data_IF_109538102583
#
_entry.id   IF_109538102583
#
_cell.length_a   1.000
_cell.length_b   1.000
_cell.length_c   1.000
_cell.angle_alpha   90.00
_cell.angle_beta   90.00
_cell.angle_gamma   90.00
#
_symmetry.space_group_name_H-M   'P 1'
#
loop_
_entity.id
_entity.type
_entity.pdbx_description
1 polymer ?
#
# COMPACT_ATOMS: atom_id res chain seq x y z
N UNK A 1 -24.52 6.43 6.68
CA UNK A 1 -23.08 6.94 7.62
C UNK A 1 -23.82 6.15 8.80
N UNK A 2 -23.09 4.92 8.71
CA UNK A 2 -23.39 4.01 10.25
C UNK A 2 -22.72 4.49 10.63
N UNK A 3 -23.10 5.63 12.24
CA UNK A 3 -22.72 5.76 13.43
C UNK A 3 -22.33 4.39 14.19
N UNK A 4 -21.28 4.19 15.27
CA UNK A 4 -20.85 3.37 15.90
C UNK A 4 -21.93 3.26 16.60
N UNK A 5 -23.31 2.32 17.36
CA UNK A 5 -24.37 2.33 18.05
C UNK A 5 -23.89 1.15 19.20
N UNK A 6 -22.68 0.17 19.00
CA UNK A 6 -22.05 -0.70 20.31
C UNK A 6 -20.82 -0.81 20.25
N UNK A 7 -20.14 -1.12 21.82
CA UNK A 7 -18.68 -0.88 22.16
C UNK A 7 -18.14 -2.78 22.46
N UNK A 8 -17.42 -2.92 22.00
CA UNK A 8 -17.19 -4.23 23.13
C UNK A 8 -15.74 -3.92 23.04
N UNK A 9 -15.53 -3.90 24.87
CA UNK A 9 -14.41 -3.49 25.37
C UNK A 9 -13.46 -4.61 25.75
N UNK A 10 -12.18 -5.13 25.74
CA UNK A 10 -11.48 -5.88 25.78
C UNK A 10 -10.43 -5.04 26.87
N UNK A 11 -10.33 -5.08 27.98
CA UNK A 11 -9.89 -4.69 29.00
C UNK A 11 -8.14 -5.54 29.24
N UNK A 12 -7.55 -5.18 29.46
CA UNK A 12 -6.31 -5.38 29.75
C UNK A 12 -5.74 -6.57 28.66
N UNK A 13 -6.12 -6.50 27.54
CA UNK A 13 -5.56 -6.72 26.15
C UNK A 13 -4.01 -7.06 26.70
N UNK A 14 -3.84 -8.24 25.40
CA UNK A 14 -2.04 -8.46 25.46
C UNK A 14 -1.82 -8.16 23.90
N UNK A 15 -1.95 -6.67 23.54
CA UNK A 15 -0.77 -6.75 21.67
C UNK A 15 0.41 -6.91 21.80
N UNK A 16 0.87 -7.53 21.17
CA UNK A 16 2.49 -8.21 20.99
C UNK A 16 3.15 -7.27 21.10
N UNK A 17 2.49 -5.78 19.94
CA UNK A 17 3.77 -4.55 19.63
C UNK A 17 3.78 -3.87 21.00
N UNK A 18 2.80 -3.65 21.54
CA UNK A 18 3.04 -2.98 23.01
C UNK A 18 3.52 -3.42 24.01
N UNK A 19 3.80 -5.08 24.11
CA UNK A 19 4.71 -6.16 24.20
C UNK A 19 6.06 -5.36 24.23
N UNK A 20 6.41 -5.51 23.40
CA UNK A 20 8.20 -4.87 22.80
C UNK A 20 8.15 -3.23 23.95
N UNK A 21 7.61 -2.35 22.86
CA UNK A 21 7.74 -0.92 23.17
C UNK A 21 7.28 -0.97 25.25
N UNK A 22 6.67 -1.86 25.59
CA UNK A 22 6.99 -1.59 27.23
C UNK A 22 8.21 -2.50 27.43
N UNK A 23 8.14 -3.58 27.38
CA UNK A 23 9.44 -4.08 27.50
C UNK A 23 10.75 -3.20 27.39
N UNK A 24 11.08 -2.77 25.93
CA UNK A 24 11.86 -1.85 25.39
C UNK A 24 12.45 -0.32 26.30
N UNK A 25 11.77 0.30 26.76
CA UNK A 25 11.68 1.38 27.62
C UNK A 25 10.56 1.32 29.01
N UNK A 26 9.39 1.55 28.66
CA UNK A 26 7.97 1.84 29.86
C UNK A 26 8.44 0.78 30.90
N UNK A 27 8.98 -0.34 31.05
CA UNK A 27 9.04 -1.34 32.27
C UNK A 27 10.45 -0.87 33.08
N UNK A 28 10.82 -0.24 32.18
CA UNK A 28 12.79 0.56 32.93
C UNK A 28 12.15 1.87 33.49
N UNK A 29 10.84 2.43 33.55
CA UNK A 29 10.83 4.40 34.05
C UNK A 29 9.94 4.43 35.02
N UNK A 30 9.85 5.47 35.97
CA UNK A 30 8.82 5.54 36.79
C UNK A 30 7.87 6.13 36.62
N UNK A 31 6.82 5.77 35.18
CA UNK A 31 6.07 5.52 35.09
C UNK A 31 5.08 4.57 35.79
N UNK A 32 4.77 5.17 37.20
CA UNK A 32 4.57 4.24 38.29
C UNK A 32 2.73 3.62 37.87
N UNK A 33 2.73 4.12 36.65
CA UNK A 33 1.19 3.98 36.43
C UNK A 33 1.17 3.41 34.69
N UNK A 34 1.65 2.61 34.04
CA UNK A 34 1.76 2.17 32.89
C UNK A 34 1.76 1.28 32.64
N UNK A 35 0.12 0.61 32.81
CA UNK A 35 0.02 -0.60 32.25
C UNK A 35 1.07 -1.77 31.32
N UNK A 36 1.06 -3.03 31.72
CA UNK A 36 1.77 -3.97 30.62
C UNK A 36 0.60 -4.30 29.20
N UNK A 37 -0.66 -4.18 29.22
CA UNK A 37 -1.48 -4.61 28.59
C UNK A 37 -2.32 -3.22 28.47
N UNK A 38 -2.83 -3.70 26.99
CA UNK A 38 -3.44 -2.57 26.08
C UNK A 38 -5.28 -2.55 26.48
N UNK A 39 -5.91 -1.76 25.89
CA UNK A 39 -7.18 -2.01 25.76
C UNK A 39 -7.55 -2.10 24.21
N UNK A 40 -8.36 -2.87 24.10
CA UNK A 40 -8.94 -3.49 22.89
C UNK A 40 -10.32 -3.02 22.64
N UNK A 41 -11.13 -1.78 21.66
CA UNK A 41 -12.12 -1.12 21.12
C UNK A 41 -12.68 -2.31 19.87
N UNK A 42 -13.86 -2.91 20.18
CA UNK A 42 -14.40 -3.28 18.89
C UNK A 42 -15.13 -2.32 18.33
N UNK A 43 -15.84 -1.70 17.15
CA UNK A 43 -16.92 -0.79 16.76
C UNK A 43 -17.91 -1.83 16.29
N UNK A 44 -18.98 -1.54 16.53
CA UNK A 44 -20.17 -2.22 16.00
C UNK A 44 -21.52 -1.23 15.50
N UNK A 45 -22.27 -0.90 14.18
CA UNK A 45 -22.28 -0.89 13.33
C UNK A 45 -23.87 -0.91 13.92
N UNK A 46 -24.31 -1.11 14.50
CA UNK A 46 -26.09 -1.70 14.98
C UNK A 46 -25.47 -2.52 16.37
N UNK A 47 -26.82 -1.88 17.36
CA UNK A 47 -26.70 -2.60 18.92
C UNK A 47 -26.96 -4.10 18.58
N UNK A 48 -26.64 -4.73 19.54
CA UNK A 48 -26.32 -6.31 19.82
C UNK A 48 -26.60 -6.67 21.29
N UNK A 49 -27.21 -7.66 21.19
CA UNK A 49 -27.31 -8.33 22.53
C UNK A 49 -26.12 -9.85 23.21
N UNK A 50 -25.81 -10.09 21.79
CA UNK A 50 -24.49 -11.24 22.26
C UNK A 50 -23.58 -10.96 21.73
N UNK A 51 -22.17 -11.40 21.62
CA UNK A 51 -21.11 -12.12 20.73
C UNK A 51 -21.81 -12.44 19.51
N UNK A 52 -22.80 -13.49 19.34
CA UNK A 52 -23.45 -14.19 18.13
C UNK A 52 -23.86 -13.78 17.51
N UNK A 53 -24.46 -12.02 17.10
CA UNK A 53 -25.27 -10.85 16.66
C UNK A 53 -24.06 -10.63 15.99
N UNK A 54 -23.08 -10.91 15.82
CA UNK A 54 -22.10 -10.20 15.03
C UNK A 54 -21.95 -10.48 13.68
N UNK A 55 -22.55 -10.10 12.46
CA UNK A 55 -21.97 -10.24 11.19
C UNK A 55 -21.21 -9.35 10.47
N UNK A 56 -20.80 -9.94 8.94
CA UNK A 56 -19.77 -8.74 8.51
C UNK A 56 -20.72 -7.73 7.91
N UNK A 57 -21.82 -7.09 8.18
CA UNK A 57 -22.50 -5.97 7.99
C UNK A 57 -22.37 -5.12 9.17
N UNK A 58 -22.68 -5.56 10.01
CA UNK A 58 -22.37 -4.54 11.03
C UNK A 58 -21.04 -4.86 12.07
N UNK A 59 -20.44 -5.69 12.24
CA UNK A 59 -18.87 -5.59 12.90
C UNK A 59 -17.91 -4.74 11.56
N UNK A 60 -17.63 -3.32 12.62
CA UNK A 60 -16.51 -2.22 11.71
C UNK A 60 -15.33 -2.30 11.64
N UNK A 61 -14.69 -3.21 13.14
CA UNK A 61 -13.75 -3.89 13.02
C UNK A 61 -12.75 -3.14 14.44
N UNK A 62 -11.71 -2.89 14.86
CA UNK A 62 -11.43 -2.77 15.82
C UNK A 62 -9.90 -1.43 16.31
N UNK A 63 -9.93 -1.00 17.48
CA UNK A 63 -8.61 -0.28 17.39
C UNK A 63 -8.35 -0.67 18.85
N UNK A 64 -6.44 -0.44 19.08
CA UNK A 64 -5.94 -0.73 20.48
C UNK A 64 -5.50 0.36 20.76
N UNK A 65 -6.19 1.15 22.42
CA UNK A 65 -5.00 1.85 23.06
C UNK A 65 -3.75 1.26 23.85
N UNK A 66 -2.78 2.35 23.88
CA UNK A 66 -2.09 2.29 24.48
C UNK A 66 -2.30 2.69 26.24
N UNK A 67 -2.01 2.34 27.36
CA UNK A 67 -2.07 2.55 28.63
C UNK A 67 -0.96 4.13 28.82
N UNK A 68 -1.21 4.90 27.77
CA UNK A 68 -0.29 6.90 28.11
C UNK A 68 -1.18 7.60 28.27
N UNK A 69 -0.96 8.51 29.34
CA UNK A 69 -1.66 9.78 29.57
C UNK A 69 -0.92 11.14 28.47
N UNK A 70 -0.43 10.31 27.58
CA UNK A 70 -0.19 11.41 26.14
C UNK A 70 -1.07 11.19 25.12
N UNK A 71 -2.38 12.03 25.23
CA UNK A 71 -2.85 12.14 24.24
C UNK A 71 -2.35 11.49 22.31
N UNK A 72 -1.76 12.17 22.42
CA UNK A 72 -0.97 11.74 20.68
C UNK A 72 -0.47 10.37 20.74
N UNK A 73 0.03 9.71 21.78
CA UNK A 73 0.34 8.75 21.65
C UNK A 73 -0.68 7.40 22.17
N UNK A 74 -1.49 7.21 22.04
CA UNK A 74 -2.71 7.15 23.40
C UNK A 74 -3.33 5.41 22.28
N UNK A 75 -3.36 5.98 20.73
CA UNK A 75 -4.03 5.09 20.12
C UNK A 75 -2.41 4.18 18.86
N UNK A 76 -2.57 2.95 19.48
CA UNK A 76 -1.46 2.01 18.72
C UNK A 76 -1.88 1.66 17.47
N UNK A 77 -2.86 1.04 17.22
CA UNK A 77 -3.64 0.20 15.82
C UNK A 77 -4.83 0.55 16.08
N UNK A 78 -4.89 0.71 14.48
CA UNK A 78 -6.32 0.66 13.50
C UNK A 78 -6.59 -0.23 13.11
N UNK A 79 -7.61 -1.26 12.68
CA UNK A 79 -8.11 -2.11 12.17
C UNK A 79 -9.62 -1.91 11.77
N UNK A 80 -10.09 -0.96 11.25
CA UNK A 80 -11.48 -0.46 10.85
C UNK A 80 -11.79 -0.56 9.34
N UNK A 81 -13.06 -1.37 8.75
CA UNK A 81 -13.29 -1.11 7.38
C UNK A 81 -13.15 0.35 6.83
N UNK A 82 -12.50 0.84 5.33
CA UNK A 82 -12.18 1.94 5.23
C UNK A 82 -13.63 1.92 4.81
N UNK A 83 -14.08 3.79 5.26
CA UNK A 83 -15.03 4.46 4.61
C UNK A 83 -15.15 6.20 4.39
N UNK A 84 -15.67 6.15 2.81
CA UNK A 84 -15.21 6.91 1.93
C UNK A 84 -15.68 8.61 2.56
N UNK A 85 -16.12 9.12 3.12
CA UNK A 85 -16.49 10.41 4.04
C UNK A 85 -15.48 10.60 4.90
N UNK A 86 -15.17 9.65 5.91
CA UNK A 86 -13.99 9.87 7.06
C UNK A 86 -12.71 10.06 6.24
N UNK A 87 -12.31 9.52 5.27
CA UNK A 87 -11.10 9.51 4.58
C UNK A 87 -10.92 10.70 3.38
N UNK A 88 -12.13 11.87 3.31
CA UNK A 88 -12.34 12.64 2.31
C UNK A 88 -12.70 12.41 0.97
N UNK A 89 -13.17 11.23 0.45
CA UNK A 89 -13.68 11.07 -0.61
C UNK A 89 -14.89 10.91 -0.74
N UNK A 90 -15.14 12.08 -2.23
CA UNK A 90 -16.66 12.06 -2.70
C UNK A 90 -17.09 11.32 -2.57
N UNK A 91 -18.71 11.54 -3.32
CA UNK A 91 -19.28 10.30 -3.38
C UNK A 91 -19.38 9.67 -5.30
N UNK A 92 -18.76 10.67 -5.72
CA UNK A 92 -18.12 10.20 -7.20
C UNK A 92 -17.43 9.62 -7.70
N UNK A 93 -16.60 9.90 -6.39
CA UNK A 93 -15.37 9.40 -6.42
C UNK A 93 -15.35 7.51 -6.03
N UNK A 94 -14.35 6.71 -6.59
CA UNK A 94 -14.05 5.59 -6.07
C UNK A 94 -12.99 5.72 -5.55
N UNK A 95 -13.18 4.46 -4.44
CA UNK A 95 -11.50 4.25 -3.75
C UNK A 95 -11.22 2.83 -3.71
N UNK A 96 -9.91 3.05 -4.28
CA UNK A 96 -8.84 1.63 -4.31
C UNK A 96 -7.87 1.75 -3.40
N UNK A 97 -8.31 0.52 -2.80
CA UNK A 97 -7.35 -0.01 -1.15
C UNK A 97 -6.19 -1.11 -1.47
N UNK A 98 -4.72 -1.03 -1.01
CA UNK A 98 -4.28 -1.73 -0.35
C UNK A 98 -4.96 -2.61 0.47
N UNK A 99 -5.16 -3.41 0.75
CA UNK A 99 -5.86 -4.39 1.75
C UNK A 99 -5.72 -6.02 1.94
N UNK A 100 -5.71 -6.04 3.53
CA UNK A 100 -4.88 -7.71 3.86
C UNK A 100 -6.57 -7.52 4.67
N UNK A 101 -6.98 -9.20 5.08
CA UNK A 101 -8.02 -9.87 5.87
C UNK A 101 -7.47 -9.99 7.24
N UNK A 102 -8.13 -9.37 8.11
CA UNK A 102 -8.08 -9.34 9.52
C UNK A 102 -9.18 -10.34 10.32
N UNK A 103 -8.71 -11.07 11.08
CA UNK A 103 -9.87 -11.79 11.81
C UNK A 103 -9.95 -11.51 13.66
N UNK A 104 -10.39 -10.94 14.39
CA UNK A 104 -10.33 -10.92 15.41
C UNK A 104 -10.90 -12.21 16.38
N UNK A 105 -10.31 -12.07 17.72
CA UNK A 105 -10.78 -13.14 18.33
C UNK A 105 -11.67 -12.45 19.79
N UNK A 106 -12.91 -12.48 19.68
CA UNK A 106 -13.53 -11.97 20.80
C UNK A 106 -14.19 -12.81 21.68
N UNK A 107 -14.02 -13.11 22.77
CA UNK A 107 -14.72 -13.63 23.98
C UNK A 107 -14.68 -15.44 23.61
N UNK A 108 -13.43 -15.95 22.45
CA UNK A 108 -13.67 -17.26 22.43
C UNK A 108 -14.21 -17.37 21.01
N UNK A 109 -15.14 -16.45 20.82
CA UNK A 109 -15.50 -16.20 18.92
C UNK A 109 -14.26 -15.58 17.89
N UNK A 110 -14.79 -16.03 16.78
CA UNK A 110 -13.96 -15.45 15.74
C UNK A 110 -14.77 -14.09 15.63
N UNK A 111 -14.40 -12.99 15.19
CA UNK A 111 -15.29 -11.76 14.83
C UNK A 111 -15.19 -12.05 13.20
N UNK A 112 -16.01 -11.65 12.55
CA UNK A 112 -16.24 -10.94 11.04
C UNK A 112 -14.95 -10.46 10.64
N UNK A 113 -14.98 -10.82 9.46
CA UNK A 113 -13.47 -10.58 8.46
C UNK A 113 -13.32 -9.03 8.53
N UNK A 114 -12.55 -8.27 8.37
CA UNK A 114 -12.12 -7.15 8.07
C UNK A 114 -11.05 -6.90 7.27
N UNK A 115 -11.56 -6.10 6.12
CA UNK A 115 -10.43 -6.02 4.72
C UNK A 115 -10.23 -4.60 5.14
N UNK A 116 -8.87 -4.17 5.19
CA UNK A 116 -8.59 -2.83 5.56
C UNK A 116 -6.82 -2.73 5.33
N UNK A 117 -5.90 -1.60 5.43
CA UNK A 117 -4.55 -1.45 5.17
C UNK A 117 -4.27 -1.35 6.52
N UNK A 118 -3.76 -2.00 7.49
CA UNK A 118 -3.19 -1.80 8.65
C UNK A 118 -2.65 -0.41 8.90
N UNK A 119 -3.08 0.45 10.15
CA UNK A 119 -2.28 1.57 10.87
C UNK A 119 -1.88 1.37 12.00
N UNK A 120 -0.62 1.94 12.53
CA UNK A 120 -0.21 1.86 13.63
C UNK A 120 0.36 3.53 13.31
N UNK A 121 0.50 3.61 14.89
CA UNK A 121 0.54 4.97 15.09
C UNK A 121 1.97 5.05 15.92
N UNK A 122 2.99 5.93 16.00
CA UNK A 122 4.17 6.33 17.09
C UNK A 122 3.77 6.45 18.24
N UNK A 123 4.89 6.05 19.46
CA UNK A 123 4.41 6.40 20.63
C UNK A 123 6.07 7.77 20.56
N UNK A 124 6.42 8.10 20.19
CA UNK A 124 7.61 9.07 19.90
C UNK A 124 8.81 8.52 21.32
N UNK A 125 8.72 7.43 22.04
CA UNK A 125 9.70 7.11 22.81
C UNK A 125 10.21 6.22 22.22
N UNK A 126 9.82 4.81 22.01
CA UNK A 126 10.11 3.77 21.21
C UNK A 126 10.35 3.74 19.63
N UNK A 127 8.72 3.63 19.45
CA UNK A 127 8.41 4.25 18.28
C UNK A 127 8.60 5.09 16.97
N UNK A 128 8.93 5.44 16.34
CA UNK A 128 8.89 7.00 15.19
C UNK A 128 8.62 6.48 14.11
N UNK A 129 8.18 7.46 13.33
CA UNK A 129 7.55 7.17 11.99
C UNK A 129 8.26 6.05 11.59
N UNK A 130 9.77 5.98 11.34
CA UNK A 130 10.42 5.42 10.28
C UNK A 130 9.86 3.94 10.60
N UNK A 131 9.95 3.13 12.22
CA UNK A 131 9.04 1.92 12.85
C UNK A 131 8.05 1.50 12.26
N UNK A 132 7.22 2.88 12.61
CA UNK A 132 5.36 2.73 12.55
C UNK A 132 5.04 2.72 10.87
N UNK A 133 5.95 3.33 9.89
CA UNK A 133 6.12 2.71 8.38
C UNK A 133 6.12 1.58 8.24
N UNK A 134 7.71 1.09 8.47
CA UNK A 134 7.65 -0.16 8.39
C UNK A 134 6.84 -1.07 8.82
N UNK A 135 6.47 -1.28 10.13
CA UNK A 135 5.36 -2.38 10.48
C UNK A 135 4.01 -2.20 9.54
N UNK A 136 3.64 -1.00 9.41
CA UNK A 136 2.15 -0.75 8.43
C UNK A 136 2.49 -1.88 7.18
N UNK A 137 3.59 -1.53 6.50
CA UNK A 137 4.33 -1.92 5.34
C UNK A 137 4.01 -3.22 5.27
N UNK A 138 4.89 -3.93 6.40
CA UNK A 138 5.33 -5.14 6.56
C UNK A 138 4.37 -6.58 7.17
N UNK A 139 3.73 -5.81 8.03
CA UNK A 139 2.50 -5.91 8.66
C UNK A 139 1.00 -7.06 7.45
N UNK A 140 1.09 -5.50 6.23
CA UNK A 140 0.25 -5.34 4.79
C UNK A 140 1.18 -6.48 3.93
N UNK A 141 2.23 -6.77 3.96
CA UNK A 141 2.82 -7.58 3.25
C UNK A 141 3.16 -8.86 3.87
N UNK A 142 2.78 -9.38 4.97
CA UNK A 142 2.75 -10.79 5.57
C UNK A 142 1.42 -10.65 5.10
N UNK A 143 0.31 -10.64 5.59
CA UNK A 143 -1.11 -10.94 5.27
C UNK A 143 -1.89 -11.33 4.27
N UNK A 144 -1.25 -10.42 3.16
CA UNK A 144 -1.21 -10.16 1.58
C UNK A 144 -0.82 -11.11 0.98
N UNK A 145 0.34 -11.51 0.85
CA UNK A 145 1.55 -12.18 0.12
C UNK A 145 2.35 -13.01 0.89
N UNK A 146 2.34 -13.35 2.12
CA UNK A 146 2.82 -14.29 3.40
C UNK A 146 4.28 -13.89 3.78
N UNK A 147 4.40 -12.97 4.00
CA UNK A 147 6.11 -12.32 3.64
C UNK A 147 6.13 -12.88 5.49
N UNK A 148 7.36 -12.71 5.99
CA UNK A 148 8.23 -12.52 7.26
C UNK A 148 6.91 -11.59 7.95
N UNK A 149 6.89 -11.57 9.55
CA UNK A 149 6.23 -10.68 10.14
C UNK A 149 6.81 -10.38 11.44
N UNK A 150 7.96 -9.53 10.75
CA UNK A 150 8.97 -8.62 12.17
C UNK A 150 7.90 -8.46 13.35
N UNK A 151 8.99 -7.98 14.44
CA UNK A 151 8.64 -7.47 15.71
C UNK A 151 9.21 -5.94 15.73
N UNK A 152 8.63 -4.73 16.52
CA UNK A 152 9.34 -3.48 16.59
C UNK A 152 10.79 -4.01 17.34
N UNK A 153 10.68 -4.87 18.16
CA UNK A 153 12.18 -5.04 18.46
C UNK A 153 13.19 -5.45 17.20
N UNK A 154 12.86 -5.98 16.09
CA UNK A 154 13.28 -6.35 15.48
C UNK A 154 14.11 -5.09 14.36
N UNK A 155 12.93 -4.27 14.49
CA UNK A 155 13.45 -2.95 13.39
C UNK A 155 14.68 -2.03 14.68
N UNK A 156 13.71 -2.03 16.09
CA UNK A 156 15.36 -1.21 16.58
C UNK A 156 16.57 -1.93 16.62
N UNK A 157 16.64 -3.35 16.90
CA UNK A 157 18.29 -4.21 16.99
C UNK A 157 18.47 -4.35 15.33
N UNK A 158 18.20 -3.78 14.87
CA UNK A 158 18.80 -3.53 13.00
C UNK A 158 19.34 -2.45 12.93
N UNK A 159 18.74 -1.08 13.52
CA UNK A 159 18.97 0.02 13.25
C UNK A 159 20.31 0.39 13.98
N UNK A 160 21.20 1.11 13.13
CA UNK A 160 22.66 1.63 13.38
C UNK A 160 22.35 2.79 13.87
N UNK A 161 23.42 3.86 14.79
CA UNK A 161 23.32 4.50 15.65
C UNK A 161 23.89 5.79 15.37
N UNK A 162 23.11 5.91 13.58
CA UNK A 162 24.12 6.67 12.86
C UNK A 162 23.30 8.34 13.58
N UNK A 163 22.45 8.33 14.00
CA UNK A 163 21.61 9.72 14.57
C UNK A 163 21.76 9.85 15.66
N UNK A 164 22.04 9.10 16.94
CA UNK A 164 22.67 8.93 17.60
C UNK A 164 21.90 7.87 18.55
N UNK A 165 21.13 7.95 19.79
CA UNK A 165 20.35 6.57 20.73
C UNK A 165 19.39 6.17 19.67
N UNK A 166 19.63 4.29 19.50
CA UNK A 166 18.46 3.56 18.93
C UNK A 166 17.01 4.34 20.02
N UNK A 167 16.91 4.27 20.66
CA UNK A 167 15.72 4.62 21.98
C UNK A 167 16.32 5.13 23.21
N UNK A 168 15.52 6.26 22.98
CA UNK A 168 15.03 6.93 22.20
C UNK A 168 15.17 7.31 20.90
N UNK A 169 15.08 7.16 19.43
CA UNK A 169 15.24 8.00 18.13
C UNK A 169 15.15 8.89 17.94
N UNK A 170 16.16 9.39 17.24
CA UNK A 170 16.28 10.94 16.42
C UNK A 170 15.28 11.12 15.12
N UNK A 171 15.20 9.47 14.69
CA UNK A 171 14.48 9.20 13.35
C UNK A 171 15.43 8.47 12.36
N UNK A 172 15.15 8.01 11.54
CA UNK A 172 16.18 6.84 10.48
C UNK A 172 16.38 8.07 9.44
N UNK A 173 17.50 7.48 8.32
CA UNK A 173 17.71 7.20 6.89
C UNK A 173 17.13 6.79 6.68
N UNK A 174 16.60 7.03 5.27
CA UNK A 174 15.87 5.95 4.29
C UNK A 174 16.50 5.02 4.17
N UNK A 175 17.93 5.44 3.73
CA UNK A 175 18.86 4.28 3.67
C UNK A 175 18.86 3.11 5.16
N UNK A 176 18.78 3.61 5.99
CA UNK A 176 18.56 2.68 7.71
C UNK A 176 17.69 1.93 7.25
N UNK A 177 16.29 2.23 7.04
CA UNK A 177 15.19 2.01 6.64
C UNK A 177 15.39 0.65 5.45
N UNK A 178 16.02 0.60 4.43
CA UNK A 178 16.42 -0.14 3.25
C UNK A 178 17.19 -1.20 4.05
N UNK A 179 18.00 -0.90 4.94
CA UNK A 179 19.15 -2.00 5.62
C UNK A 179 17.86 -2.82 6.22
N UNK A 180 17.36 -1.97 7.20
CA UNK A 180 16.52 -2.74 8.11
C UNK A 180 15.27 -3.81 7.46
N UNK A 181 14.40 -3.33 6.52
CA UNK A 181 13.79 -4.22 5.90
C UNK A 181 14.74 -5.44 5.14
N UNK A 182 15.54 -5.16 4.21
CA UNK A 182 16.60 -5.84 3.08
C UNK A 182 16.93 -7.08 4.65
N UNK A 183 17.46 -6.73 5.59
CA UNK A 183 17.77 -7.68 7.02
C UNK A 183 16.70 -8.40 7.41
N UNK A 184 15.42 -7.93 7.30
CA UNK A 184 14.03 -8.63 7.68
C UNK A 184 13.53 -9.96 6.87
N UNK A 185 14.08 -10.08 5.49
CA UNK A 185 14.26 -10.98 3.95
C UNK A 185 13.16 -9.99 3.44
N UNK A 186 13.36 -8.45 3.39
CA UNK A 186 12.13 -7.72 1.99
C UNK A 186 13.22 -7.64 1.41
N UNK A 187 13.09 -7.80 -0.26
CA UNK A 187 13.92 -6.79 -1.49
C UNK A 187 13.32 -5.68 -0.86
N UNK A 188 13.77 -4.53 -1.22
CA UNK A 188 13.41 -3.14 -1.17
C UNK A 188 14.31 -2.43 -2.25
N UNK A 189 13.58 -1.83 -2.96
CA UNK A 189 13.74 -0.87 -3.86
C UNK A 189 13.79 0.76 -3.86
N UNK A 190 14.37 1.96 -3.70
CA UNK A 190 14.19 3.12 -3.58
C UNK A 190 14.71 3.81 -5.31
N UNK A 191 13.62 4.94 -5.17
CA UNK A 191 14.23 5.96 -6.09
C UNK A 191 14.32 7.54 -5.77
N UNK A 192 14.59 8.09 -5.92
CA UNK A 192 14.81 9.58 -5.17
C UNK A 192 14.91 10.29 -6.24
N UNK A 193 14.16 11.63 -5.91
CA UNK A 193 13.98 12.93 -6.77
C UNK A 193 14.27 14.10 -6.07
N UNK A 194 14.92 15.21 -6.94
CA UNK A 194 14.77 16.72 -6.94
C UNK A 194 13.76 17.13 -7.39
N UNK A 195 13.52 18.46 -7.23
CA UNK A 195 12.30 19.32 -7.70
C UNK A 195 11.76 19.10 -9.20
N UNK A 196 12.52 18.99 -10.36
CA UNK A 196 12.05 18.77 -11.57
C UNK A 196 11.54 17.12 -11.80
N UNK A 197 11.82 16.71 -11.09
CA UNK A 197 11.57 15.05 -11.60
C UNK A 197 10.81 14.49 -11.05
N UNK A 198 9.76 14.75 -10.07
CA UNK A 198 8.89 14.26 -8.67
C UNK A 198 8.26 13.63 -9.76
N UNK A 199 7.27 13.94 -10.95
CA UNK A 199 6.50 13.27 -11.54
C UNK A 199 7.01 12.08 -12.20
N UNK A 200 7.92 12.47 -13.14
CA UNK A 200 8.63 10.96 -13.89
C UNK A 200 9.08 9.89 -12.83
N UNK A 201 9.67 10.53 -11.48
CA UNK A 201 10.18 9.30 -10.69
C UNK A 201 9.58 8.85 -9.79
N UNK A 202 9.09 9.94 -9.36
CA UNK A 202 8.32 9.36 -7.80
C UNK A 202 6.38 9.33 -7.84
N UNK A 203 6.01 10.15 -8.43
CA UNK A 203 4.93 9.80 -8.70
C UNK A 203 4.24 8.63 -9.92
N UNK A 204 5.14 8.72 -11.00
CA UNK A 204 4.84 6.92 -11.80
C UNK A 204 5.35 5.78 -11.37
N UNK A 205 6.04 5.74 -10.04
CA UNK A 205 6.55 4.73 -9.32
C UNK A 205 5.42 4.16 -8.16
N UNK A 206 5.01 5.37 -7.61
CA UNK A 206 3.47 5.19 -6.50
C UNK A 206 2.50 4.34 -7.64
N UNK A 207 2.51 5.02 -8.59
CA UNK A 207 1.30 5.07 -9.26
C UNK A 207 1.20 3.39 -9.95
N UNK A 208 2.56 3.16 -10.57
CA UNK A 208 2.81 1.81 -10.78
C UNK A 208 2.80 0.52 -9.74
N UNK A 209 3.88 0.55 -8.88
CA UNK A 209 3.74 0.55 -7.31
C UNK A 209 2.31 -0.08 -6.29
N UNK A 210 1.41 1.22 -6.21
CA UNK A 210 0.18 1.08 -5.72
C UNK A 210 -0.63 -0.47 -6.88
N UNK A 211 -0.89 0.12 -8.18
CA UNK A 211 -1.98 -0.95 -8.74
C UNK A 211 -1.09 -2.21 -9.23
N UNK A 212 0.13 -2.33 -8.38
CA UNK A 212 0.18 -3.91 -8.33
C UNK A 212 0.34 -4.59 -6.88
N UNK A 213 -0.24 -3.43 -6.02
CA UNK A 213 -1.06 -3.88 -4.67
C UNK A 213 0.21 -3.54 -3.81
N UNK A 214 1.08 -2.67 -4.12
CA UNK A 214 2.10 -2.43 -3.30
C UNK A 214 2.60 -1.11 -2.85
N UNK A 215 2.05 -0.84 -1.40
CA UNK A 215 2.09 0.02 -0.79
C UNK A 215 3.60 0.89 -0.96
N UNK A 216 3.51 2.48 -0.86
CA UNK A 216 4.79 2.91 -1.02
C UNK A 216 4.85 4.02 0.36
N UNK A 217 6.45 3.92 1.03
CA UNK A 217 7.18 4.71 1.99
C UNK A 217 7.18 5.77 1.14
N UNK A 218 6.66 7.19 1.04
CA UNK A 218 7.08 8.10 0.86
C UNK A 218 8.12 8.86 1.88
N UNK A 219 9.02 9.12 1.62
CA UNK A 219 10.01 9.89 2.52
C UNK A 219 10.35 11.86 1.80
N UNK A 220 9.76 12.49 2.76
CA UNK A 220 9.98 13.95 2.71
C UNK A 220 10.57 14.90 3.60
N UNK A 221 10.88 16.19 3.64
CA UNK A 221 10.85 16.77 5.20
C UNK A 221 11.07 16.31 6.34
N UNK A 222 12.15 15.22 6.63
CA UNK A 222 13.11 14.38 7.31
C UNK A 222 11.23 13.79 8.35
N UNK A 223 10.45 13.27 7.72
CA UNK A 223 8.99 12.67 7.81
C UNK A 223 9.15 11.61 7.01
N UNK A 224 7.95 10.55 7.24
CA UNK A 224 7.76 9.48 6.12
C UNK A 224 6.22 9.64 6.38
N UNK A 225 5.55 9.07 5.12
CA UNK A 225 4.07 8.24 5.07
C UNK A 225 4.28 6.84 4.40
N UNK A 226 2.55 6.43 4.48
CA UNK A 226 2.38 5.30 2.97
C UNK A 226 1.68 5.96 2.52
N UNK A 227 1.91 5.57 1.31
CA UNK A 227 0.64 5.68 0.36
C UNK A 227 0.15 4.33 0.15
N UNK A 228 -1.11 3.91 0.43
CA UNK A 228 -1.18 2.78 0.62
C UNK A 228 -3.39 2.19 -0.71
N UNK A 229 -3.33 3.89 -1.09
CA UNK A 229 -4.03 3.48 -2.02
C UNK A 229 -4.41 4.70 -2.66
N UNK A 230 -5.71 4.60 -3.98
CA UNK A 230 -5.65 6.19 -4.50
C UNK A 230 -7.40 5.90 -4.92
N UNK A 231 -8.10 7.19 -5.30
CA UNK A 231 -9.22 7.35 -6.01
C UNK A 231 -9.16 7.53 -7.47
N UNK A 232 -10.35 7.45 -7.88
CA UNK A 232 -10.47 7.63 -9.06
C UNK A 232 -12.23 8.22 -9.31
N UNK A 233 -11.76 9.65 -9.85
CA UNK A 233 -13.09 10.53 -10.60
C UNK A 233 -13.74 10.32 -11.86
N UNK A 234 -15.01 10.64 -12.28
CA UNK A 234 -15.34 10.43 -13.46
C UNK A 234 -14.37 10.54 -14.58
N UNK A 235 -13.24 11.50 -14.45
CA UNK A 235 -13.03 12.07 -15.80
C UNK A 235 -11.18 11.24 -15.93
N UNK A 236 -11.03 10.60 -14.86
CA UNK A 236 -10.24 9.02 -14.54
C UNK A 236 -8.40 9.66 -13.92
N UNK A 237 -8.93 11.47 -13.21
CA UNK A 237 -8.04 11.66 -12.47
C UNK A 237 -7.53 11.04 -11.12
N UNK A 238 -6.84 10.93 -10.72
CA UNK A 238 -6.29 10.07 -9.01
C UNK A 238 -5.57 11.12 -8.10
N UNK A 239 -6.45 10.60 -7.23
CA UNK A 239 -5.45 11.31 -6.00
C UNK A 239 -5.11 10.25 -4.75
N UNK A 240 -4.42 10.69 -3.97
CA UNK A 240 -3.46 9.53 -3.03
C UNK A 240 -4.56 9.27 -1.81
N UNK A 241 -4.51 8.18 -1.47
CA UNK A 241 -4.72 7.96 0.13
C UNK A 241 -3.10 7.84 0.87
N UNK A 242 -3.26 8.79 1.85
CA UNK A 242 -2.06 8.52 2.26
C UNK A 242 -2.33 8.29 4.06
N UNK A 243 -1.21 7.14 4.51
CA UNK A 243 -1.39 7.30 6.25
C UNK A 243 -0.25 7.66 6.44
N UNK A 244 -0.60 8.74 7.71
CA UNK A 244 0.87 9.31 8.77
C UNK A 244 0.12 8.86 9.92
N UNK A 245 1.41 8.37 10.55
CA UNK A 245 1.59 7.65 11.95
C UNK A 245 1.26 8.85 12.92
N UNK A 246 1.33 10.14 13.10
CA UNK A 246 1.44 11.42 13.29
C UNK A 246 -0.24 12.07 13.34
N UNK A 247 -0.33 12.10 12.18
CA UNK A 247 -1.29 13.16 11.33
C UNK A 247 -0.66 14.68 11.23
N UNK A 248 0.58 14.61 11.31
CA UNK A 248 1.33 16.06 11.16
C UNK A 248 1.83 16.21 9.72
N UNK A 249 2.15 15.23 9.18
CA UNK A 249 2.39 15.90 7.46
C UNK A 249 0.95 15.63 6.73
N UNK A 250 -0.40 14.90 6.79
CA UNK A 250 -1.53 14.75 6.45
C UNK A 250 -2.02 16.39 6.93
N UNK A 251 -1.46 17.31 8.12
CA UNK A 251 -2.31 18.30 8.38
C UNK A 251 -1.43 19.36 7.63
N UNK A 252 -0.23 19.55 7.67
CA UNK A 252 0.50 20.17 6.60
C UNK A 252 -0.05 20.06 5.16
N UNK A 253 -0.16 19.06 4.72
CA UNK A 253 -0.35 18.92 3.21
C UNK A 253 -1.73 19.15 3.05
N UNK A 254 -2.75 19.11 3.70
CA UNK A 254 -4.17 19.84 4.28
C UNK A 254 -4.58 21.28 3.85
N UNK A 255 -3.36 21.50 4.66
CA UNK A 255 -3.31 23.35 5.27
C UNK A 255 -4.13 22.83 6.44
N UNK A 256 -4.52 22.23 7.23
CA UNK A 256 -5.61 21.62 8.30
C UNK A 256 -4.77 21.76 9.72
N UNK A 257 -5.32 22.49 10.90
CA UNK A 257 -4.78 22.03 11.77
C UNK A 257 -4.30 20.65 12.55
N UNK A 258 -3.72 19.95 13.26
CA UNK A 258 -4.41 18.19 13.51
C UNK A 258 -5.20 17.51 13.69
N UNK A 259 -5.87 18.73 14.63
CA UNK A 259 -7.31 18.28 15.72
C UNK A 259 -8.41 17.48 14.10
N UNK A 260 -8.03 18.71 12.83
CA UNK A 260 -9.54 18.63 12.22
C UNK A 260 -8.97 17.78 10.97
N UNK A 261 -7.39 17.02 11.32
CA UNK A 261 -7.52 15.63 10.20
C UNK A 261 -7.46 14.12 11.10
N UNK A 262 -8.33 13.17 9.90
CA UNK A 262 -8.50 11.81 10.88
C UNK A 262 -6.90 11.51 10.91
N UNK A 263 -6.92 10.94 12.30
CA UNK A 263 -5.43 10.76 13.02
C UNK A 263 -4.61 9.74 12.22
N UNK A 264 -5.67 8.83 11.11
CA UNK A 264 -4.38 8.03 10.45
C UNK A 264 -4.42 7.94 9.33
N UNK A 265 -5.45 8.73 8.01
CA UNK A 265 -5.03 8.19 6.98
C UNK A 265 -6.52 9.13 6.14
N UNK A 266 -6.34 10.38 4.84
CA UNK A 266 -6.67 11.08 4.41
C UNK A 266 -6.51 10.81 3.03
N UNK A 267 -7.70 11.62 1.84
CA UNK A 267 -7.34 11.74 0.63
C UNK A 267 -6.19 12.51 0.78
N UNK A 268 -5.32 12.55 -0.49
CA UNK A 268 -4.80 14.24 -0.72
C UNK A 268 -4.78 14.27 -1.93
N UNK A 269 -4.91 15.32 -2.74
CA UNK A 269 -4.77 15.49 -3.88
C UNK A 269 -3.51 15.51 -4.89
N UNK A 270 -3.51 14.88 -6.02
CA UNK A 270 -2.37 14.56 -6.10
C UNK A 270 -1.19 15.83 -7.01
N UNK A 271 -2.07 16.90 -7.64
CA UNK A 271 -1.61 18.10 -7.57
C UNK A 271 -1.15 18.82 -6.51
N UNK A 272 -1.55 19.04 -4.98
CA UNK A 272 -0.98 19.14 -3.63
C UNK A 272 0.25 18.69 -3.41
N UNK A 273 0.37 17.02 -3.59
CA UNK A 273 1.18 16.14 -2.98
C UNK A 273 2.16 16.64 -4.21
N UNK A 274 2.22 16.99 -4.98
CA UNK A 274 3.32 17.47 -6.47
C UNK A 274 4.03 18.41 -5.85
N UNK A 275 3.24 19.61 -5.68
CA UNK A 275 3.33 21.11 -5.74
C UNK A 275 4.49 20.80 -3.94
N UNK A 276 4.15 20.03 -3.24
CA UNK A 276 4.82 19.88 -2.16
C UNK A 276 5.66 19.32 -1.83
N UNK A 277 6.14 18.21 -2.85
CA UNK A 277 7.34 17.53 -3.03
C UNK A 277 8.18 18.49 -3.87
N UNK A 278 7.82 18.95 -5.05
CA UNK A 278 8.53 19.78 -5.67
C UNK A 278 9.42 20.68 -5.00
N UNK A 279 9.14 21.09 -3.88
CA UNK A 279 9.53 22.29 -2.82
C UNK A 279 10.44 21.67 -1.77
N UNK A 280 10.68 20.42 -1.88
CA UNK A 280 11.71 19.73 -0.79
C UNK A 280 12.75 19.10 -1.43
N UNK A 281 14.15 19.53 -1.07
CA UNK A 281 15.48 19.63 -1.57
C UNK A 281 15.61 17.84 -1.99
N UNK A 282 14.90 16.85 -1.09
CA UNK A 282 15.18 15.57 -2.09
C UNK A 282 13.33 14.69 -1.07
N UNK A 283 12.90 13.77 -2.33
CA UNK A 283 12.18 12.94 -2.17
C UNK A 283 12.50 11.70 -2.26
N UNK A 284 11.93 10.87 -1.61
CA UNK A 284 12.70 9.27 -1.65
C UNK A 284 11.47 8.20 -1.55
N UNK A 285 10.63 7.51 -2.79
CA UNK A 285 9.79 6.39 -2.83
C UNK A 285 10.52 5.23 -2.58
N UNK A 286 10.49 4.34 -1.50
CA UNK A 286 10.93 3.00 -1.15
C UNK A 286 9.33 1.81 -1.01
N UNK A 287 9.34 1.09 -1.66
CA UNK A 287 9.02 -0.33 -2.26
C UNK A 287 9.50 -1.50 -1.62
N UNK A 288 8.71 -2.11 -1.13
CA UNK A 288 9.06 -3.60 -1.19
C UNK A 288 8.36 -4.42 -2.75
N UNK A 289 10.00 -4.75 -3.26
CA UNK A 289 9.46 -5.69 -4.00
C UNK A 289 9.58 -7.47 -4.30
N UNK A 290 8.73 -8.15 -4.92
CA UNK A 290 8.69 -9.69 -4.84
C UNK A 290 10.26 -10.13 -5.15
N UNK A 291 10.35 -11.13 -4.82
CA UNK A 291 11.75 -11.86 -5.31
C UNK A 291 11.95 -12.44 -6.70
N UNK A 292 12.95 -11.90 -7.72
CA UNK A 292 12.95 -12.24 -9.26
C UNK A 292 12.40 -11.23 -9.74
N UNK A 293 12.15 -10.00 -9.28
CA UNK A 293 11.98 -9.03 -10.28
C UNK A 293 13.09 -8.44 -10.50
N UNK A 294 13.74 -9.01 -11.51
CA UNK A 294 14.69 -8.42 -12.10
C UNK A 294 14.69 -7.95 -13.17
N UNK A 295 13.36 -7.52 -13.90
CA UNK A 295 12.97 -6.14 -15.29
C UNK A 295 11.94 -5.31 -14.53
N UNK A 296 13.20 -4.01 -14.01
CA UNK A 296 12.82 -2.98 -13.06
C UNK A 296 11.61 -2.23 -14.09
N UNK A 297 10.60 -1.23 -13.24
CA UNK A 297 9.96 0.04 -13.71
C UNK A 297 10.34 0.60 -15.37
N UNK A 298 11.54 1.34 -14.71
CA UNK A 298 12.26 2.13 -15.54
C UNK A 298 12.48 1.37 -17.09
N UNK A 299 12.84 0.23 -16.78
CA UNK A 299 12.94 -0.76 -17.96
C UNK A 299 12.21 -0.99 -19.21
N UNK A 300 10.57 -1.06 -18.15
CA UNK A 300 9.19 -1.53 -18.53
C UNK A 300 8.53 0.13 -19.81
N UNK A 301 8.72 1.12 -19.12
CA UNK A 301 8.51 2.37 -19.49
C UNK A 301 9.01 2.25 -20.94
N UNK A 302 10.62 2.25 -20.63
CA UNK A 302 11.62 2.44 -21.94
C UNK A 302 10.91 1.43 -23.01
N UNK A 303 10.17 0.28 -22.88
CA UNK A 303 10.05 -0.67 -23.74
C UNK A 303 8.86 -0.56 -24.85
N UNK A 304 7.89 0.68 -23.69
CA UNK A 304 6.05 0.33 -23.86
C UNK A 304 6.54 1.43 -24.86
N UNK A 305 7.47 2.82 -24.66
CA UNK A 305 7.91 3.98 -25.16
C UNK A 305 8.05 3.66 -27.05
N UNK A 306 9.21 2.66 -27.21
CA UNK A 306 10.04 2.15 -27.84
C UNK A 306 8.75 1.29 -29.15
N UNK A 307 7.81 0.22 -28.14
CA UNK A 307 7.00 -0.20 -28.70
C UNK A 307 5.55 0.80 -29.49
N UNK A 308 5.23 1.78 -28.48
CA UNK A 308 4.05 2.86 -29.21
C UNK A 308 5.14 3.36 -29.87
N UNK A 309 5.98 3.73 -30.61
CA UNK A 309 7.20 4.27 -31.79
C UNK A 309 6.54 3.50 -32.72
N UNK A 310 6.98 2.20 -32.63
CA UNK A 310 7.26 1.27 -34.15
C UNK A 310 5.85 0.60 -34.39
N UNK A 311 5.20 0.85 -33.50
CA UNK A 311 3.30 0.71 -33.64
C UNK A 311 2.73 1.68 -34.63
N UNK A 312 2.98 3.09 -33.84
CA UNK A 312 2.82 4.43 -34.65
C UNK A 312 1.45 4.69 -34.08
N UNK A 313 0.83 4.21 -33.32
CA UNK A 313 -0.07 4.70 -32.37
C UNK A 313 0.37 5.71 -31.17
N UNK A 314 1.45 6.16 -30.80
CA UNK A 314 1.72 6.68 -30.06
C UNK A 314 1.05 7.51 -29.55
N UNK A 315 0.50 8.77 -30.60
CA UNK A 315 -0.05 9.76 -30.60
C UNK A 315 -1.54 9.90 -30.20
N UNK A 316 -2.10 8.48 -30.40
CA UNK A 316 -3.47 8.03 -29.79
C UNK A 316 -3.52 7.69 -28.39
N UNK A 317 -2.37 7.53 -27.58
CA UNK A 317 -2.48 7.07 -26.62
C UNK A 317 -2.44 7.93 -25.53
N UNK A 318 -3.21 8.31 -24.47
CA UNK A 318 -3.12 9.25 -23.71
C UNK A 318 -3.08 8.78 -22.93
N UNK A 319 -3.10 7.67 -22.23
CA UNK A 319 -2.53 7.23 -20.55
C UNK A 319 -2.26 6.21 -20.73
N UNK A 320 -1.36 5.82 -19.57
CA UNK A 320 -1.02 4.40 -19.25
C UNK A 320 -0.65 3.95 -18.26
N UNK A 321 -1.30 2.78 -17.54
CA UNK A 321 -1.43 2.01 -16.44
C UNK A 321 -0.55 0.96 -16.56
N UNK A 322 0.24 0.78 -15.36
CA UNK A 322 1.60 -0.35 -15.17
C UNK A 322 1.26 -0.56 -13.95
N UNK A 323 1.68 -2.31 -14.04
CA UNK A 323 1.59 -3.01 -12.94
C UNK A 323 2.08 -4.42 -12.71
N UNK A 324 2.55 -5.00 -11.98
CA UNK A 324 2.43 -6.55 -11.80
C UNK A 324 1.63 -7.11 -11.30
N UNK A 325 1.23 -8.20 -11.73
CA UNK A 325 0.63 -9.27 -10.94
C UNK A 325 0.89 -10.94 -11.20
N UNK A 326 0.97 -11.58 -10.07
CA UNK A 326 1.17 -12.68 -9.89
C UNK A 326 -0.08 -14.05 -11.63
N UNK A 327 1.41 -14.19 -11.77
CA UNK A 327 1.05 -14.70 -12.94
C UNK A 327 -0.33 -15.89 -12.90
N UNK A 328 0.02 -16.64 -12.05
CA UNK A 328 -1.70 -17.65 -11.60
C UNK A 328 -2.79 -16.67 -11.21
N UNK A 329 -2.49 -15.44 -10.35
CA UNK A 329 -3.87 -14.65 -10.42
C UNK A 329 -4.45 -14.38 -10.96
N UNK A 330 -2.91 -13.73 -12.07
CA UNK A 330 -3.96 -13.15 -13.55
C UNK A 330 -4.49 -14.31 -14.64
N UNK A 331 -3.74 -15.07 -14.69
CA UNK A 331 -4.75 -16.45 -15.51
C UNK A 331 -5.80 -16.63 -14.87
N UNK A 332 -5.80 -16.75 -13.51
CA UNK A 332 -7.14 -17.02 -13.08
C UNK A 332 -8.12 -16.37 -12.98
N UNK A 333 -7.85 -15.19 -13.51
CA UNK A 333 -8.37 -14.01 -13.60
C UNK A 333 -8.92 -13.81 -15.31
N UNK A 334 -8.45 -13.85 -16.23
CA UNK A 334 -8.24 -14.13 -17.54
C UNK A 334 -9.45 -15.45 -17.74
N UNK A 335 -9.18 -16.54 -17.19
CA UNK A 335 -10.69 -17.25 -17.19
C UNK A 335 -11.59 -17.04 -16.29
N UNK A 336 -11.89 -16.57 -15.48
CA UNK A 336 -13.41 -15.89 -14.98
C UNK A 336 -13.94 -14.82 -15.67
N UNK A 337 -13.09 -14.34 -16.67
CA UNK A 337 -13.34 -13.24 -17.52
C UNK A 337 -14.13 -14.10 -18.95
N UNK A 338 -13.50 -15.15 -19.27
CA UNK A 338 -13.61 -15.98 -20.29
C UNK A 338 -12.74 -16.03 -21.39
N UNK A 339 -11.67 -15.58 -20.83
CA UNK A 339 -10.44 -15.64 -21.92
C UNK A 339 -9.36 -16.78 -21.53
N UNK A 340 -9.12 -17.73 -22.28
CA UNK A 340 -8.53 -18.89 -22.37
C UNK A 340 -6.91 -18.68 -23.09
N UNK A 341 -6.61 -17.44 -23.68
CA UNK A 341 -5.67 -17.30 -24.49
C UNK A 341 -4.42 -17.18 -23.51
N UNK A 342 -4.71 -17.36 -22.04
CA UNK A 342 -3.45 -17.47 -21.55
C UNK A 342 -2.44 -18.71 -20.54
N UNK A 343 -3.59 -20.00 -20.76
CA UNK A 343 -4.05 -21.06 -19.69
C UNK A 343 -2.62 -21.83 -20.29
N UNK A 344 -1.68 -22.83 -21.62
CA UNK A 344 -1.12 -22.96 -21.95
C UNK A 344 -0.01 -22.02 -22.09
N UNK A 345 0.27 -20.74 -22.02
CA UNK A 345 1.13 -20.11 -22.04
C UNK A 345 2.01 -20.07 -20.55
N UNK A 346 3.43 -20.66 -20.75
CA UNK A 346 4.51 -20.36 -19.35
C UNK A 346 4.49 -18.79 -19.11
N UNK A 347 4.29 -18.63 -17.81
CA UNK A 347 4.70 -17.38 -17.68
C UNK A 347 5.48 -17.25 -16.42
N UNK A 348 6.47 -16.30 -16.22
CA UNK A 348 7.53 -16.35 -14.88
C UNK A 348 6.20 -16.33 -13.75
N UNK A 349 6.78 -15.83 -12.80
CA UNK A 349 5.92 -16.08 -11.01
C UNK A 349 5.47 -14.69 -11.30
N UNK A 350 5.57 -13.85 -11.64
CA UNK A 350 5.29 -12.14 -11.86
C UNK A 350 5.13 -11.95 -13.34
N UNK A 351 4.49 -11.39 -13.53
CA UNK A 351 4.36 -10.40 -14.81
C UNK A 351 3.77 -8.84 -15.10
N UNK A 352 4.92 -7.80 -15.93
CA UNK A 352 4.52 -6.51 -15.90
C UNK A 352 2.90 -6.53 -17.08
N UNK A 353 2.14 -5.73 -16.50
CA UNK A 353 0.89 -5.80 -17.48
C UNK A 353 1.06 -4.13 -17.46
N UNK A 354 1.27 -3.91 -18.94
CA UNK A 354 1.18 -2.48 -19.60
C UNK A 354 -0.43 -2.33 -19.95
N UNK A 355 -1.25 -1.77 -19.47
CA UNK A 355 -2.43 -0.89 -20.31
C UNK A 355 -2.61 0.37 -20.91
N UNK A 356 -2.80 0.44 -22.08
CA UNK A 356 -2.78 1.31 -22.96
C UNK A 356 -4.21 2.18 -23.20
N UNK A 357 -4.58 3.28 -23.15
CA UNK A 357 -5.55 3.85 -23.05
C UNK A 357 -5.97 4.81 -24.28
N UNK A 358 -6.72 5.09 -24.86
CA UNK A 358 -7.52 6.42 -25.94
C UNK A 358 -8.41 6.59 -24.90
N UNK A 359 -8.10 8.01 -24.17
CA UNK A 359 -9.24 8.37 -23.30
C UNK A 359 -9.67 7.88 -22.44
N UNK A 360 -10.90 7.10 -21.97
CA UNK A 360 -10.74 6.18 -20.70
C UNK A 360 -10.90 4.70 -21.28
N UNK A 361 -11.20 4.55 -22.96
CA UNK A 361 -11.09 3.30 -23.63
C UNK A 361 -9.70 2.50 -23.29
N UNK A 362 -9.70 1.33 -23.18
CA UNK A 362 -8.53 0.59 -23.16
C UNK A 362 -8.34 -0.08 -24.43
N UNK A 363 -7.82 0.25 -25.23
CA UNK A 363 -6.73 -0.27 -26.24
C UNK A 363 -6.44 -1.10 -26.61
N UNK A 364 -4.71 -1.53 -25.83
CA UNK A 364 -3.76 -2.29 -26.10
C UNK A 364 -3.33 -2.91 -24.60
N UNK A 365 -2.76 -4.24 -24.43
CA UNK A 365 -1.98 -4.51 -22.95
C UNK A 365 -0.71 -5.10 -23.41
N UNK A 366 -0.19 -4.85 -22.97
CA UNK A 366 1.32 -5.50 -23.10
C UNK A 366 1.41 -5.96 -22.13
N UNK A 367 1.96 -7.60 -21.76
CA UNK A 367 2.29 -8.85 -21.19
C UNK A 367 4.23 -8.73 -21.32
N UNK A 368 4.70 -8.45 -20.44
CA UNK A 368 6.19 -8.47 -20.11
C UNK A 368 6.84 -8.97 -19.09
N UNK A 369 8.05 -10.00 -19.55
CA UNK A 369 8.38 -10.94 -18.54
C UNK A 369 8.75 -9.87 -17.30
N UNK A 370 8.64 -10.44 -15.91
CA UNK A 370 8.93 -9.08 -14.50
C UNK A 370 10.70 -9.89 -14.51
N UNK A 371 10.52 -10.89 -15.24
CA UNK A 371 11.98 -11.84 -14.67
C UNK A 371 13.52 -11.33 -15.10
N UNK A 372 12.88 -10.77 -17.10
CA UNK A 372 13.80 -10.68 -18.20
C UNK A 372 15.57 -10.04 -16.87
N UNK A 373 16.40 -10.16 -17.91
CA UNK A 373 17.56 -8.80 -17.62
C UNK A 373 16.77 -7.82 -17.30
N UNK A 374 17.81 -6.56 -17.11
CA UNK A 374 17.20 -4.95 -17.55
C UNK A 374 17.64 -4.58 -18.83
N UNK A 375 18.33 -5.42 -19.28
CA UNK A 375 18.98 -4.87 -20.68
C UNK A 375 18.54 -5.87 -21.38
N UNK A 376 17.28 -6.36 -21.29
CA UNK A 376 16.55 -7.53 -22.49
C UNK A 376 16.09 -6.65 -23.24
N UNK A 377 15.74 -6.52 -24.75
CA UNK A 377 14.84 -5.85 -25.81
C UNK A 377 13.49 -6.63 -25.88
N UNK A 378 12.72 -5.49 -26.53
CA UNK A 378 11.01 -6.02 -26.69
C UNK A 378 10.88 -7.46 -26.83
N UNK A 379 11.75 -8.21 -27.89
CA UNK A 379 11.90 -8.99 -28.51
C UNK A 379 11.49 -10.62 -27.25
N UNK A 380 12.17 -10.38 -26.31
CA UNK A 380 12.71 -11.17 -25.35
C UNK A 380 11.86 -10.97 -24.38
N UNK A 381 11.57 -10.03 -24.04
CA UNK A 381 10.57 -9.45 -22.67
C UNK A 381 9.64 -9.51 -23.11
N UNK A 382 8.64 -9.44 -24.16
CA UNK A 382 7.32 -9.43 -24.64
C UNK A 382 6.70 -11.00 -24.27
N UNK A 383 6.25 -11.11 -23.76
CA UNK A 383 5.05 -12.58 -23.38
C UNK A 383 4.39 -12.59 -24.38
N UNK A 384 3.24 -11.25 -24.12
CA UNK A 384 2.37 -11.59 -25.22
C UNK A 384 1.98 -9.76 -25.04
N UNK A 385 1.18 -9.14 -26.79
CA UNK A 385 0.40 -8.16 -26.78
C UNK A 385 -1.17 -8.23 -27.66
N UNK A 386 -1.63 -7.86 -26.37
CA UNK A 386 -3.59 -8.07 -26.86
C UNK A 386 -3.53 -6.59 -27.44
N UNK A 387 -3.90 -6.89 -28.77
CA UNK A 387 -4.26 -5.64 -29.81
C UNK A 387 -5.49 -5.25 -30.23
N UNK A 388 -6.61 -4.95 -29.65
CA UNK A 388 -7.88 -4.86 -30.21
C UNK A 388 -8.29 -6.23 -29.88
N UNK A 389 -8.65 -7.28 -31.24
CA UNK A 389 -9.37 -8.16 -31.15
C UNK A 389 -8.18 -9.81 -31.27
N UNK A 390 -7.15 -8.99 -30.96
CA UNK A 390 -6.35 -10.40 -31.30
C UNK A 390 -5.43 -10.26 -30.27
N UNK A 391 -4.70 -11.49 -29.86
CA UNK A 391 -3.71 -11.56 -28.84
C UNK A 391 -2.04 -11.67 -29.61
N UNK A 392 -0.83 -11.18 -30.29
CA UNK A 392 -0.08 -12.00 -31.13
C UNK A 392 1.05 -11.81 -29.47
N UNK A 393 1.93 -13.40 -29.66
CA UNK A 393 2.63 -14.30 -28.52
C UNK A 393 4.43 -13.77 -29.19
N UNK A 394 5.03 -12.81 -27.83
CA UNK A 394 6.19 -12.66 -28.41
C UNK A 394 7.17 -13.20 -28.97
N UNK A 395 7.28 -14.45 -28.37
CA UNK A 395 8.51 -15.91 -29.24
C UNK A 395 8.22 -16.47 -30.61
N UNK A 396 6.93 -16.60 -30.52
CA UNK A 396 6.16 -17.25 -31.63
C UNK A 396 5.70 -16.19 -32.94
N UNK A 397 5.48 -15.38 -32.37
CA UNK A 397 4.32 -13.92 -33.34
C UNK A 397 3.51 -14.74 -33.67
N UNK A 398 3.06 -15.88 -33.43
CA UNK A 398 1.30 -16.24 -33.73
C UNK A 398 0.57 -15.34 -33.09
N UNK A 399 -0.71 -15.71 -33.72
CA UNK A 399 -1.62 -14.59 -33.00
C UNK A 399 -3.12 -15.75 -33.31
N UNK A 400 -3.59 -15.32 -31.83
CA UNK A 400 -4.94 -15.94 -31.60
C UNK A 400 -5.93 -14.79 -31.56
N UNK A 401 -7.09 -15.00 -32.21
CA UNK A 401 -8.51 -14.40 -32.44
C UNK A 401 -8.87 -13.92 -30.81
N UNK A 402 -9.83 -13.04 -30.44
CA UNK A 402 -9.97 -12.85 -29.48
C UNK A 402 -11.10 -12.14 -28.97
N UNK A 403 -11.85 -11.78 -28.16
CA UNK A 403 -12.73 -10.77 -28.05
C UNK A 403 -11.85 -9.41 -27.73
N UNK A 404 -12.78 -8.19 -28.04
CA UNK A 404 -12.37 -6.79 -27.80
C UNK A 404 -12.02 -6.82 -26.37
N UNK A 405 -10.22 -6.17 -25.97
CA UNK A 405 -9.55 -6.26 -24.67
C UNK A 405 -11.35 -5.85 -23.63
N UNK A 406 -11.50 -6.24 -22.62
CA UNK A 406 -12.59 -6.01 -22.03
C UNK A 406 -12.04 -5.95 -20.18
N UNK A 407 -10.88 -6.21 -20.15
CA UNK A 407 -10.13 -6.88 -19.06
C UNK A 407 -9.31 -6.19 -18.19
N UNK A 408 -9.99 -5.20 -17.33
CA UNK A 408 -8.90 -4.34 -16.38
C UNK A 408 -8.34 -5.33 -15.03
N UNK A 409 -7.34 -5.19 -14.73
CA UNK A 409 -6.56 -6.44 -13.80
C UNK A 409 -6.22 -5.24 -12.70
N UNK A 410 -6.88 -5.75 -11.81
CA UNK A 410 -6.58 -4.53 -10.12
C UNK A 410 -6.15 -5.79 -9.38
N UNK A 411 -5.14 -5.33 -8.73
CA UNK A 411 -4.71 -6.27 -7.31
C UNK A 411 -5.03 -5.28 -6.33
N UNK A 412 -5.55 -4.11 -6.42
CA UNK A 412 -6.43 -3.17 -4.95
C UNK A 412 -7.60 -3.70 -5.04
N UNK A 413 -8.10 -2.95 -3.73
CA UNK A 413 -9.73 -3.84 -3.34
C UNK A 413 -10.33 -2.09 -3.99
N UNK A 414 -11.49 -2.47 -4.83
CA UNK A 414 -13.14 -1.12 -4.56
C UNK A 414 -13.33 -0.95 -3.30
N UNK A 415 -13.12 -0.09 -2.76
CA UNK A 415 -14.13 0.07 -1.34
C UNK A 415 -15.74 0.74 -2.15
N UNK A 416 -16.83 0.06 -1.96
CA UNK A 416 -18.07 0.09 -1.89
C UNK A 416 -18.79 1.05 -0.76
#
# INVERSE_FOLDING_TARGET
MNKAEAFIIEDSYIDKDWRDEYSIFYSKTFYNSISKFTTRVHVIAEEIESLGDLTDKNYVGHFILRPLHIKDAKLLKVVVKPMKEPLGVNSGEDLYLATCDYTAHIGGLFAPKVKTFPFYQQDSAVTICAYADMWMLTEYMHRRFGFNRPYIRDFISLTLPLRGRVVPSRGLLAEQMCIILSSLGYNVSIDSAASTDIEERIIKRIDAYLESGLPTILAFDNHVVVVAGHTLDESGNRDYIIYDDSGYHLADLLGLSKDEVPPFASKVDRKTLIEKLENVPRVLAINVEFDKLFYPLKSVEKITDIFLKDSGIKNEITKKRILLADSNEFKTFCNKVGVDAFDDLPLPHYVWIVELYRENELLWNLILDASAHKEDTTKNVRIAAWLGDKIIYGRSDKEKKVGRCPVIYSNLQKIE
#
